data_IF_442794949711
#
_entry.id   IF_442794949711
#
_cell.length_a   1.000
_cell.length_b   1.000
_cell.length_c   1.000
_cell.angle_alpha   90.00
_cell.angle_beta   90.00
_cell.angle_gamma   90.00
#
_symmetry.space_group_name_H-M   'P 1'
#
loop_
_entity.id
_entity.type
_entity.pdbx_description
1 polymer ?
#
# COMPACT_ATOMS: atom_id res chain seq x y z
N UNK A 1 12.77 18.20 -13.49
CA UNK A 1 12.75 16.95 -12.70
C UNK A 1 11.78 16.59 -11.04
N UNK A 2 11.11 15.73 -11.08
CA UNK A 2 9.78 15.67 -10.13
C UNK A 2 10.86 15.70 -8.96
N UNK A 3 10.31 16.39 -7.64
CA UNK A 3 11.45 16.26 -6.89
C UNK A 3 12.78 16.75 -6.43
N UNK A 4 13.41 17.54 -7.42
CA UNK A 4 14.90 17.98 -7.20
C UNK A 4 14.54 19.72 -6.54
N UNK A 5 15.23 19.95 -5.45
CA UNK A 5 15.25 20.73 -4.58
C UNK A 5 14.17 20.81 -3.56
N UNK A 6 12.98 19.72 -3.63
CA UNK A 6 11.79 19.93 -2.40
C UNK A 6 12.46 19.14 -1.29
N UNK A 7 11.89 19.43 -0.02
CA UNK A 7 12.11 19.18 1.57
C UNK A 7 11.30 18.00 1.50
N UNK A 8 10.35 18.45 0.49
CA UNK A 8 9.47 16.71 0.99
C UNK A 8 8.37 16.53 -0.42
N UNK A 9 8.24 15.32 -0.82
CA UNK A 9 7.55 14.92 -1.69
C UNK A 9 6.64 13.89 -1.15
N UNK A 10 5.50 13.80 -0.75
CA UNK A 10 4.41 13.01 -0.34
C UNK A 10 3.50 12.50 -1.30
N UNK A 11 4.06 11.51 -1.58
CA UNK A 11 2.69 10.51 -2.58
C UNK A 11 1.86 9.78 -1.57
N UNK A 12 0.52 10.31 -1.45
CA UNK A 12 -0.71 10.39 -0.31
C UNK A 12 -1.46 8.79 -1.28
N UNK A 13 -2.13 8.28 -0.20
CA UNK A 13 -2.68 7.45 -0.79
C UNK A 13 -4.00 8.39 -0.60
N UNK A 14 -5.26 8.03 -1.89
CA UNK A 14 -6.39 8.86 -2.12
C UNK A 14 -7.28 9.23 -0.76
N UNK A 15 -7.86 8.22 0.02
CA UNK A 15 -8.37 8.55 1.58
C UNK A 15 -7.51 9.55 2.28
N UNK A 16 -6.37 9.34 2.30
CA UNK A 16 -5.49 10.46 3.11
C UNK A 16 -5.11 11.93 2.52
N UNK A 17 -5.40 12.39 1.45
CA UNK A 17 -4.81 13.15 0.56
C UNK A 17 -5.27 14.48 1.13
N UNK A 18 -6.84 14.91 1.36
CA UNK A 18 -7.17 16.02 1.84
C UNK A 18 -7.48 16.34 3.39
N UNK A 19 -7.72 15.17 3.93
CA UNK A 19 -7.42 15.54 5.32
C UNK A 19 -5.68 15.87 5.54
N UNK A 20 -4.72 15.25 5.00
CA UNK A 20 -3.23 15.40 5.23
C UNK A 20 -3.18 16.93 4.78
N UNK A 21 -3.44 16.92 3.75
CA UNK A 21 -3.35 18.63 3.45
C UNK A 21 -4.19 19.87 3.93
N UNK A 22 -5.10 19.73 4.66
CA UNK A 22 -5.82 20.31 5.75
C UNK A 22 -4.98 20.71 6.83
N UNK A 23 -4.59 19.46 7.30
CA UNK A 23 -3.36 19.59 8.67
C UNK A 23 -1.96 20.07 8.48
N UNK A 24 -1.47 19.95 6.95
CA UNK A 24 -0.16 20.76 6.63
C UNK A 24 -0.37 22.02 6.54
N UNK A 25 -1.20 22.96 6.38
CA UNK A 25 -1.35 23.92 5.86
C UNK A 25 -1.99 24.85 7.25
N UNK A 26 -2.55 23.96 7.96
CA UNK A 26 -2.36 24.04 9.69
C UNK A 26 -1.31 23.96 10.47
N UNK A 27 -0.50 23.15 10.06
CA UNK A 27 0.98 23.48 10.50
C UNK A 27 1.85 24.33 10.39
N UNK A 28 1.72 24.65 8.88
CA UNK A 28 2.61 25.74 8.13
C UNK A 28 2.21 27.17 8.58
N UNK A 29 0.94 27.31 9.22
CA UNK A 29 0.83 28.47 10.27
C UNK A 29 1.33 28.88 11.00
N UNK A 30 1.34 27.48 11.75
CA UNK A 30 2.05 27.77 13.22
C UNK A 30 3.38 27.61 13.35
N UNK A 31 4.05 28.12 12.09
CA UNK A 31 5.52 28.19 11.62
C UNK A 31 5.79 29.81 11.78
N UNK A 32 7.22 29.93 12.06
CA UNK A 32 7.45 31.46 11.71
C UNK A 32 7.47 31.86 9.96
N UNK A 33 6.99 32.80 9.51
CA UNK A 33 6.59 33.01 8.07
C UNK A 33 8.01 32.74 7.14
N UNK A 34 9.27 33.13 8.08
CA UNK A 34 10.09 33.16 6.94
C UNK A 34 10.40 31.44 6.74
N UNK A 35 10.30 30.33 8.16
CA UNK A 35 10.46 28.87 7.78
C UNK A 35 9.37 28.55 6.83
N UNK A 36 8.32 29.18 7.16
CA UNK A 36 7.22 28.35 6.08
C UNK A 36 6.94 28.43 4.51
N UNK A 37 7.74 29.74 4.44
CA UNK A 37 7.94 30.18 2.97
C UNK A 37 9.15 29.55 2.41
N UNK A 38 10.48 29.38 3.27
CA UNK A 38 11.46 28.64 2.43
C UNK A 38 10.87 27.00 2.54
N UNK A 39 10.36 26.47 3.18
CA UNK A 39 9.31 25.06 2.66
C UNK A 39 9.11 24.56 1.69
N UNK A 40 9.64 24.00 0.50
CA UNK A 40 9.76 23.93 -0.77
C UNK A 40 8.52 22.21 -0.28
N UNK A 41 7.63 22.09 -0.12
CA UNK A 41 6.75 20.87 -0.13
C UNK A 41 5.61 20.69 -1.08
N UNK A 42 5.79 19.18 -1.46
CA UNK A 42 4.85 19.22 -3.01
C UNK A 42 3.85 17.76 -2.42
N UNK A 43 2.89 18.04 -2.04
CA UNK A 43 1.74 16.74 -1.65
C UNK A 43 0.90 16.36 -2.73
N UNK A 44 0.93 15.39 -3.56
CA UNK A 44 0.22 14.66 -4.24
C UNK A 44 -0.81 13.48 -4.29
N UNK A 45 -1.43 12.99 -4.65
CA UNK A 45 -2.36 12.03 -4.98
C UNK A 45 -1.16 10.74 -5.24
N UNK A 46 -0.98 9.65 -4.80
CA UNK A 46 -0.12 8.44 -5.41
C UNK A 46 -0.56 8.26 -6.86
N UNK A 47 -1.66 7.89 -7.05
CA UNK A 47 -2.53 7.68 -8.17
C UNK A 47 -2.06 8.14 -9.39
N UNK A 48 -2.35 9.38 -9.18
CA UNK A 48 -1.81 10.40 -10.33
C UNK A 48 -0.30 10.33 -10.58
N UNK A 49 1.15 10.33 -10.23
CA UNK A 49 1.73 10.55 -10.40
C UNK A 49 2.98 9.36 -10.00
N UNK A 50 2.16 8.32 -9.48
CA UNK A 50 2.57 6.97 -9.02
C UNK A 50 3.99 6.37 -10.23
N UNK A 51 3.31 6.27 -11.66
CA UNK A 51 4.08 5.97 -12.61
C UNK A 51 5.08 6.98 -13.05
N UNK A 52 4.89 8.11 -12.92
CA UNK A 52 5.52 9.51 -13.65
C UNK A 52 6.91 8.99 -12.36
N UNK A 53 6.62 9.52 -11.65
CA UNK A 53 8.07 9.58 -10.13
C UNK A 53 8.34 8.41 -10.43
N UNK A 54 8.16 7.36 -9.93
CA UNK A 54 8.80 6.02 -10.10
C UNK A 54 9.57 5.69 -11.17
N UNK A 55 9.14 5.95 -12.65
CA UNK A 55 9.73 5.56 -13.88
C UNK A 55 11.17 6.32 -13.78
N UNK A 56 11.12 7.82 -13.19
CA UNK A 56 12.51 8.50 -13.17
C UNK A 56 13.32 7.89 -12.27
N UNK A 57 13.30 7.39 -11.18
CA UNK A 57 14.02 7.09 -9.50
C UNK A 57 15.29 6.35 -9.97
N UNK A 58 14.85 5.07 -11.14
CA UNK A 58 16.45 4.58 -11.75
C UNK A 58 17.76 4.97 -12.63
N UNK A 59 16.81 6.33 -13.37
CA UNK A 59 17.85 7.55 -13.79
C UNK A 59 18.80 8.35 -12.92
N UNK A 60 18.12 8.33 -11.96
CA UNK A 60 18.63 9.75 -10.70
C UNK A 60 19.72 8.53 -10.12
N UNK A 61 20.53 9.37 -10.32
CA UNK A 61 22.11 8.69 -9.82
C UNK A 61 22.73 9.50 -8.84
N UNK A 62 22.64 10.88 -8.15
CA UNK A 62 23.00 11.44 -7.31
C UNK A 62 21.91 12.63 -6.43
N UNK A 63 22.69 11.93 -5.06
CA UNK A 63 21.40 12.43 -4.02
C UNK A 63 20.28 13.37 -3.95
N UNK A 64 21.00 14.88 -4.46
CA UNK A 64 20.39 15.53 -4.64
C UNK A 64 19.72 15.97 -5.45
N UNK A 65 19.36 14.85 -6.66
CA UNK A 65 18.25 14.59 -7.52
C UNK A 65 17.05 14.38 -6.46
N UNK A 66 17.22 13.96 -5.51
CA UNK A 66 16.20 13.35 -4.49
C UNK A 66 15.22 14.64 -3.22
N UNK A 67 13.95 14.53 -3.85
CA UNK A 67 13.77 15.65 -2.12
C UNK A 67 14.13 14.88 -0.95
N UNK A 68 14.49 16.17 0.14
CA UNK A 68 15.09 15.69 1.32
C UNK A 68 14.20 14.40 2.54
N UNK A 69 12.84 14.27 1.65
CA UNK A 69 11.93 13.70 2.55
C UNK A 69 11.18 12.86 1.64
N UNK A 70 10.49 11.72 1.14
CA UNK A 70 9.91 11.34 0.52
C UNK A 70 8.79 10.14 1.11
N UNK A 71 7.44 10.48 1.41
CA UNK A 71 6.42 9.61 1.53
C UNK A 71 5.84 8.95 0.30
N UNK A 72 5.63 7.42 0.66
CA UNK A 72 5.19 6.92 -0.77
C UNK A 72 4.59 5.12 0.17
N UNK A 73 3.30 5.25 -0.24
CA UNK A 73 2.89 4.03 -0.20
C UNK A 73 3.15 2.71 -1.15
N UNK A 74 3.21 1.65 -0.88
CA UNK A 74 3.20 0.27 -1.47
C UNK A 74 4.72 0.04 -1.98
N UNK A 75 4.86 -1.19 -2.57
CA UNK A 75 6.59 -1.41 -3.02
C UNK A 75 6.39 -0.92 -4.70
N UNK A 76 7.90 -0.03 -4.37
CA UNK A 76 8.08 0.78 -5.79
C UNK A 76 9.41 0.76 -6.06
N UNK A 77 9.68 1.52 -6.62
CA UNK A 77 11.36 2.34 -7.30
C UNK A 77 12.73 2.25 -6.20
N UNK A 78 11.89 3.04 -4.86
CA UNK A 78 12.61 3.07 -3.82
C UNK A 78 12.92 1.72 -2.88
N UNK A 79 12.75 0.59 -3.36
CA UNK A 79 12.53 -0.23 -2.97
C UNK A 79 13.47 -1.38 -3.79
N UNK A 80 14.02 -0.95 -5.33
CA UNK A 80 14.57 -1.59 -6.26
C UNK A 80 16.00 -1.29 -5.80
N UNK A 81 16.96 -2.48 -6.68
CA UNK A 81 18.55 -2.27 -6.12
C UNK A 81 19.14 -1.55 -7.16
N UNK A 82 18.78 -0.40 -7.98
CA UNK A 82 19.22 0.57 -8.03
C UNK A 82 19.62 1.57 -6.97
N UNK A 83 18.10 2.02 -6.78
CA UNK A 83 18.35 2.73 -5.56
C UNK A 83 18.51 2.29 -3.83
N UNK A 84 18.26 1.07 -3.65
CA UNK A 84 18.74 0.08 -2.71
C UNK A 84 20.38 -0.07 -2.48
N UNK A 85 20.90 -0.04 -3.29
CA UNK A 85 22.23 -0.27 -3.43
C UNK A 85 22.94 1.06 -3.58
N UNK A 86 22.84 2.19 -4.19
CA UNK A 86 23.08 3.17 -4.42
C UNK A 86 22.98 3.91 -2.63
N UNK A 87 21.72 4.33 -2.13
CA UNK A 87 21.18 4.91 -1.46
C UNK A 87 20.91 4.27 -0.48
N UNK A 88 20.45 3.52 0.11
CA UNK A 88 19.89 3.07 1.39
C UNK A 88 21.43 2.53 1.81
N UNK A 89 22.03 1.57 1.66
CA UNK A 89 23.18 0.51 2.17
C UNK A 89 24.03 1.40 2.26
N UNK A 90 24.44 2.40 1.88
CA UNK A 90 25.43 3.57 2.38
C UNK A 90 24.83 4.19 3.07
N UNK A 91 23.59 4.74 3.61
CA UNK A 91 23.16 4.91 4.72
C UNK A 91 22.61 6.69 4.44
N UNK A 92 22.97 6.90 3.02
CA UNK A 92 22.36 8.17 2.55
C UNK A 92 20.98 8.29 3.43
N UNK A 93 19.61 7.73 3.67
CA UNK A 93 18.71 7.62 4.25
C UNK A 93 18.74 6.81 5.79
N UNK A 94 17.87 7.84 6.57
CA UNK A 94 17.63 7.12 7.70
C UNK A 94 15.80 7.48 8.34
N UNK A 95 15.63 6.04 9.32
CA UNK A 95 14.31 5.78 9.98
C UNK A 95 14.48 6.88 11.16
N UNK A 96 13.16 7.86 11.42
CA UNK A 96 12.57 8.64 12.24
C UNK A 96 11.84 8.11 13.42
N UNK A 97 11.34 6.49 13.09
CA UNK A 97 10.75 6.43 14.22
C UNK A 97 11.56 4.48 14.93
N UNK A 98 11.17 4.68 15.99
CA UNK A 98 11.70 3.31 16.86
C UNK A 98 9.98 2.71 17.53
N UNK A 99 9.22 3.35 17.16
CA UNK A 99 7.88 2.84 17.66
C UNK A 99 7.26 2.14 16.43
N UNK A 100 6.17 0.87 17.38
CA UNK A 100 5.51 -0.28 16.62
C UNK A 100 4.17 -0.19 16.74
N UNK A 101 3.50 1.34 16.80
CA UNK A 101 2.25 0.89 17.26
C UNK A 101 1.78 0.23 18.38
N UNK A 102 0.84 -0.09 18.68
CA UNK A 102 0.01 -0.93 19.24
C UNK A 102 0.29 -2.44 19.79
N UNK A 103 -0.61 -3.28 20.60
CA UNK A 103 -0.03 -4.61 20.89
C UNK A 103 0.18 -5.33 19.38
N UNK A 104 -0.92 -4.87 18.40
CA UNK A 104 -0.96 -5.87 17.65
C UNK A 104 -0.16 -5.47 16.30
N UNK A 105 0.30 -4.42 16.54
CA UNK A 105 1.40 -3.95 15.40
C UNK A 105 2.70 -4.17 15.63
N UNK A 106 3.21 -3.92 17.04
CA UNK A 106 4.46 -4.08 18.14
C UNK A 106 5.03 -6.27 17.17
N UNK A 107 3.83 -6.65 17.61
CA UNK A 107 4.08 -8.19 16.84
C UNK A 107 4.55 -8.50 15.67
N UNK A 108 4.18 -7.59 14.52
CA UNK A 108 4.67 -7.74 13.14
C UNK A 108 6.00 -7.53 12.57
N UNK A 109 6.83 -6.93 13.55
CA UNK A 109 8.06 -6.37 13.50
C UNK A 109 8.42 -5.32 12.19
N UNK A 110 7.39 -4.33 12.16
CA UNK A 110 6.87 -3.52 11.15
C UNK A 110 8.24 -1.90 11.25
N UNK A 111 8.80 -1.92 11.98
CA UNK A 111 10.09 -1.22 12.29
C UNK A 111 11.43 -1.97 11.43
N UNK A 112 11.72 -0.70 10.10
CA UNK A 112 12.80 -1.61 9.36
C UNK A 112 14.55 -1.87 10.50
N UNK A 113 14.45 -3.02 10.37
CA UNK A 113 15.86 -3.60 11.40
C UNK A 113 17.05 -2.68 10.90
N UNK A 114 16.79 -2.34 9.46
CA UNK A 114 17.92 -1.92 9.02
C UNK A 114 18.35 -0.40 9.14
N UNK A 115 16.87 0.19 10.13
CA UNK A 115 16.85 1.59 10.40
C UNK A 115 17.23 2.80 9.10
N UNK A 116 16.56 2.16 8.04
CA UNK A 116 16.70 3.17 6.99
C UNK A 116 15.05 4.00 6.08
N UNK A 117 14.34 3.30 6.19
CA UNK A 117 12.53 3.21 5.88
C UNK A 117 12.04 3.24 7.69
N UNK A 118 11.57 4.49 7.21
CA UNK A 118 10.57 4.54 8.65
C UNK A 118 8.99 4.24 8.15
N UNK A 119 8.00 3.26 8.65
CA UNK A 119 7.21 3.07 7.96
C UNK A 119 5.93 4.26 9.11
N UNK A 120 5.17 4.59 8.95
CA UNK A 120 4.42 5.48 8.89
C UNK A 120 2.94 4.90 9.16
N UNK A 121 2.00 4.03 8.30
CA UNK A 121 0.73 3.65 8.54
C UNK A 121 0.76 2.24 7.39
N UNK A 122 0.07 1.55 7.13
CA UNK A 122 -0.43 0.29 7.03
C UNK A 122 -1.97 0.33 5.58
N UNK A 123 -1.70 0.18 4.65
CA UNK A 123 -2.93 0.69 4.08
C UNK A 123 -3.76 -1.39 3.92
N UNK A 124 -4.66 -1.87 4.67
CA UNK A 124 -5.06 -3.08 4.55
C UNK A 124 -6.02 -3.10 3.44
N UNK A 125 -5.25 -4.80 2.93
CA UNK A 125 -6.26 -5.06 1.83
C UNK A 125 -7.18 -6.24 2.51
N UNK A 126 -8.30 -6.55 2.15
CA UNK A 126 -9.62 -7.12 2.48
C UNK A 126 -9.95 -7.66 1.35
N UNK A 127 -10.60 -9.02 1.35
CA UNK A 127 -11.56 -9.95 0.77
C UNK A 127 -12.97 -9.16 1.09
N UNK A 128 -13.89 -8.62 0.18
CA UNK A 128 -15.25 -8.50 0.04
C UNK A 128 -15.92 -9.64 -1.02
N UNK A 129 -16.67 -10.17 0.03
CA UNK A 129 -18.25 -10.77 -0.40
C UNK A 129 -19.40 -10.49 -0.74
N UNK A 130 -20.13 -10.72 -2.09
CA UNK A 130 -21.06 -10.44 -2.34
C UNK A 130 -22.23 -11.60 -2.25
N UNK A 131 -22.53 -12.25 -1.22
CA UNK A 131 -23.45 -13.13 -1.42
C UNK A 131 -24.48 -13.34 -2.47
N UNK A 132 -24.86 -12.22 -3.24
CA UNK A 132 -26.06 -12.62 -3.98
C UNK A 132 -25.44 -13.32 -5.60
N UNK A 133 -23.92 -13.22 -5.77
CA UNK A 133 -23.26 -13.76 -6.47
C UNK A 133 -22.47 -15.21 -6.72
N UNK A 134 -21.62 -15.08 -4.52
CA UNK A 134 -21.24 -15.97 -4.41
C UNK A 134 -22.15 -17.32 -4.70
N UNK A 135 -23.19 -17.61 -4.67
CA UNK A 135 -24.08 -18.54 -4.83
C UNK A 135 -24.21 -19.46 -3.54
N UNK A 136 -24.27 -20.79 -3.99
CA UNK A 136 -23.81 -21.97 -2.86
C UNK A 136 -22.05 -22.03 -2.94
N UNK A 137 -21.20 -21.56 -3.09
CA UNK A 137 -19.86 -21.24 -3.02
C UNK A 137 -19.44 -20.92 -1.40
N UNK A 138 -18.34 -21.57 -1.33
CA UNK A 138 -18.39 -21.30 0.52
C UNK A 138 -17.60 -19.57 0.72
N UNK A 139 -17.91 -19.42 1.95
CA UNK A 139 -17.14 -17.83 1.76
C UNK A 139 -15.83 -18.13 2.13
N UNK A 140 -14.93 -17.70 1.84
CA UNK A 140 -13.17 -17.64 1.28
C UNK A 140 -12.77 -17.06 3.52
N UNK A 141 -12.01 -18.04 3.60
CA UNK A 141 -11.47 -17.49 5.13
C UNK A 141 -10.16 -17.35 5.03
N UNK A 142 -9.57 -17.84 3.76
CA UNK A 142 -7.90 -17.17 3.85
C UNK A 142 -7.32 -16.92 2.59
N UNK A 143 -6.68 -16.59 2.52
CA UNK A 143 -5.80 -15.71 0.84
C UNK A 143 -5.75 -16.78 0.09
N UNK A 144 -5.27 -18.06 0.56
CA UNK A 144 -5.28 -19.14 -0.34
C UNK A 144 -6.94 -20.32 -1.06
N UNK A 145 -7.86 -19.88 0.00
CA UNK A 145 -8.64 -20.15 -0.11
C UNK A 145 -9.22 -19.73 -1.68
N UNK A 146 -9.24 -18.18 -2.00
CA UNK A 146 -9.12 -17.62 -3.02
C UNK A 146 -8.56 -18.10 -4.79
N UNK A 147 -7.58 -19.28 -4.34
CA UNK A 147 -6.49 -20.08 -5.48
C UNK A 147 -7.83 -20.95 -6.07
N UNK A 148 -8.98 -21.26 -5.12
CA UNK A 148 -9.68 -22.60 -5.13
C UNK A 148 -10.28 -22.61 -6.62
N UNK A 149 -10.53 -23.84 -7.53
CA UNK A 149 -10.93 -24.07 -8.61
C UNK A 149 -12.59 -23.14 -8.72
N UNK A 150 -13.36 -23.44 -7.80
CA UNK A 150 -14.87 -22.78 -7.58
C UNK A 150 -14.14 -21.20 -7.80
N UNK A 151 -13.98 -20.13 -7.56
CA UNK A 151 -13.87 -18.68 -8.01
C UNK A 151 -12.83 -18.64 -8.94
N UNK A 152 -13.41 -19.57 -9.92
CA UNK A 152 -12.83 -19.16 -11.32
C UNK A 152 -13.44 -18.13 -12.33
N UNK A 153 -12.85 -17.45 -12.59
CA UNK A 153 -13.48 -15.81 -13.10
C UNK A 153 -14.18 -15.12 -12.47
N UNK A 154 -14.23 -15.48 -10.78
CA UNK A 154 -15.43 -14.53 -9.79
C UNK A 154 -14.61 -13.42 -9.17
N UNK A 155 -13.59 -13.38 -9.61
CA UNK A 155 -12.27 -12.34 -8.60
C UNK A 155 -12.65 -10.67 -9.28
N UNK A 156 -12.55 -9.84 -8.88
CA UNK A 156 -11.83 -8.48 -8.89
C UNK A 156 -10.75 -8.17 -7.82
N UNK A 157 -9.76 -7.57 -8.64
CA UNK A 157 -8.38 -7.01 -7.92
C UNK A 157 -8.15 -5.36 -8.38
N UNK A 158 -6.94 -5.20 -7.65
CA UNK A 158 -7.01 -3.98 -8.40
C UNK A 158 -5.84 -3.96 -9.56
N UNK A 159 -5.98 -3.57 -10.84
CA UNK A 159 -5.36 -3.52 -12.11
C UNK A 159 -5.03 -2.19 -12.50
N UNK A 160 -4.29 -1.73 -13.02
CA UNK A 160 -3.49 -1.00 -14.08
C UNK A 160 -3.55 -0.72 -14.87
N UNK A 161 -3.09 0.32 -15.86
CA UNK A 161 -3.63 0.57 -17.59
C UNK A 161 -2.63 -0.05 -18.12
N UNK A 162 -2.08 -0.17 -17.70
CA UNK A 162 -0.32 -0.72 -18.38
C UNK A 162 -0.34 -2.14 -18.15
N UNK A 163 -1.32 -2.89 -17.74
CA UNK A 163 -1.71 -4.24 -17.13
C UNK A 163 -0.94 -4.84 -16.46
N UNK A 164 -0.46 -4.22 -15.68
CA UNK A 164 0.11 -4.66 -14.12
C UNK A 164 -0.98 -4.74 -12.58
N UNK A 165 -0.78 -5.33 -11.92
CA UNK A 165 -2.13 -5.79 -10.85
C UNK A 165 -1.26 -5.18 -9.55
N UNK A 166 -2.18 -5.76 -8.19
CA UNK A 166 -1.70 -5.42 -7.17
C UNK A 166 -0.38 -5.94 -6.52
N UNK A 167 0.92 -5.27 -6.21
CA UNK A 167 1.92 -6.28 -5.89
C UNK A 167 2.27 -6.75 -4.41
N UNK A 168 1.26 -5.88 -3.93
CA UNK A 168 1.22 -6.47 -2.42
C UNK A 168 0.41 -7.89 -2.61
N UNK A 169 -0.47 -8.17 -3.25
CA UNK A 169 -1.29 -9.54 -3.19
C UNK A 169 -0.90 -10.35 -4.31
N UNK A 170 -0.17 -10.22 -4.91
CA UNK A 170 0.82 -10.97 -5.72
C UNK A 170 2.06 -11.33 -5.51
N UNK A 171 2.61 -10.66 -4.30
CA UNK A 171 4.06 -10.93 -3.31
C UNK A 171 3.36 -11.93 -2.43
N UNK A 172 2.62 -12.00 -1.90
CA UNK A 172 2.29 -12.37 -0.61
C UNK A 172 1.55 -13.53 -1.38
N UNK A 173 0.65 -14.10 -1.98
CA UNK A 173 0.48 -15.04 -2.91
C UNK A 173 1.81 -16.24 -3.27
N UNK A 174 2.30 -15.43 -3.94
CA UNK A 174 3.98 -16.24 -4.78
C UNK A 174 5.01 -16.63 -3.43
N UNK A 175 4.55 -15.78 -2.22
CA UNK A 175 5.46 -16.62 -1.04
C UNK A 175 5.00 -17.42 -0.53
N UNK A 176 3.89 -17.50 -0.49
CA UNK A 176 3.00 -18.67 0.18
C UNK A 176 2.95 -20.61 -0.45
N UNK A 177 2.70 -19.63 -2.37
CA UNK A 177 2.12 -20.91 -2.91
C UNK A 177 2.95 -20.54 -4.31
N UNK A 178 4.02 -20.00 -4.58
CA UNK A 178 5.06 -20.02 -5.99
C UNK A 178 3.65 -19.34 -6.99
N UNK A 179 4.30 -19.84 -8.37
CA UNK A 179 4.40 -19.77 -9.50
C UNK A 179 3.02 -20.09 -9.40
N UNK A 180 2.89 -21.51 -9.01
CA UNK A 180 1.20 -21.99 -9.11
C UNK A 180 0.24 -21.50 -8.74
N UNK A 181 0.50 -20.75 -7.44
CA UNK A 181 -0.53 -20.12 -6.72
C UNK A 181 -1.24 -18.60 -7.71
N UNK A 182 -0.37 -17.94 -8.07
CA UNK A 182 0.23 -16.83 -8.85
C UNK A 182 -0.89 -17.05 -10.06
N UNK A 183 -1.00 -18.29 -11.19
CA UNK A 183 -1.37 -18.53 -12.18
C UNK A 183 -2.83 -19.49 -11.55
N UNK A 184 -3.31 -19.75 -10.48
CA UNK A 184 -4.67 -20.13 -9.84
C UNK A 184 -5.54 -18.94 -9.76
N UNK A 185 -4.45 -17.85 -8.73
CA UNK A 185 -4.89 -16.50 -8.67
C UNK A 185 -5.34 -15.78 -10.34
N UNK A 186 -4.28 -16.24 -11.33
CA UNK A 186 -4.57 -15.20 -12.74
C UNK A 186 -5.89 -15.67 -12.98
N UNK A 187 -6.32 -17.02 -13.24
CA UNK A 187 -7.70 -18.01 -13.30
C UNK A 187 -8.92 -17.65 -12.78
N UNK A 188 -8.95 -16.85 -11.53
CA UNK A 188 -9.69 -16.91 -10.37
C UNK A 188 -10.64 -15.23 -10.97
N UNK A 189 -9.37 -14.35 -11.35
CA UNK A 189 -9.12 -13.12 -11.44
C UNK A 189 -9.87 -12.58 -12.67
N UNK A 190 -11.03 -12.04 -12.86
CA UNK A 190 -12.59 -11.49 -13.69
C UNK A 190 -11.64 -10.38 -14.46
N UNK A 191 -12.02 -9.38 -13.49
CA UNK A 191 -11.56 -8.19 -13.64
C UNK A 191 -10.25 -7.52 -12.99
N UNK A 192 -9.69 -6.49 -13.30
CA UNK A 192 -8.51 -5.54 -12.81
C UNK A 192 -8.76 -4.08 -12.79
N UNK A 193 -9.69 -3.76 -11.60
CA UNK A 193 -10.34 -2.66 -11.52
C UNK A 193 -9.59 -1.83 -10.41
N UNK A 194 -10.07 -0.64 -10.88
CA UNK A 194 -9.96 0.12 -9.41
C UNK A 194 -10.75 0.12 -8.65
N UNK A 195 -10.47 0.25 -7.18
CA UNK A 195 -10.98 0.00 -5.92
C UNK A 195 -13.01 1.09 -5.97
N UNK A 196 -12.59 2.44 -6.64
CA UNK A 196 -13.83 3.01 -6.79
C UNK A 196 -14.81 2.15 -7.81
N UNK A 197 -14.51 1.70 -8.82
CA UNK A 197 -14.81 0.49 -9.53
C UNK A 197 -15.78 -0.68 -9.20
N UNK A 198 -14.80 -0.93 -8.21
CA UNK A 198 -15.39 -2.43 -7.19
C UNK A 198 -16.71 -1.64 -6.81
N UNK A 199 -16.49 -0.84 -5.90
CA UNK A 199 -17.41 -0.51 -5.50
C UNK A 199 -19.11 0.04 -5.97
N UNK A 200 -18.46 0.85 -7.24
CA UNK A 200 -19.35 1.59 -8.10
C UNK A 200 -20.55 -0.58 -8.76
N UNK A 201 -19.55 -0.91 -8.76
CA UNK A 201 -20.60 -2.34 -9.60
C UNK A 201 -20.95 -3.34 -8.18
N UNK A 202 -20.25 -3.23 -6.99
CA UNK A 202 -21.12 -3.58 -6.24
C UNK A 202 -22.66 -3.50 -5.45
N UNK A 203 -22.38 -1.41 -5.68
CA UNK A 203 -23.81 -0.89 -5.41
C UNK A 203 -24.67 -0.88 -6.52
N UNK A 204 -24.20 -1.01 -7.97
CA UNK A 204 -25.13 -0.80 -8.78
C UNK A 204 -25.70 -2.27 -9.21
N UNK A 205 -26.66 -2.85 -10.01
CA UNK A 205 -27.22 -3.52 -10.90
C UNK A 205 -26.79 -4.55 -11.75
N UNK A 206 -25.28 -4.49 -11.74
CA UNK A 206 -24.66 -5.32 -13.03
C UNK A 206 -24.58 -6.49 -12.51
N UNK A 207 -25.23 -7.12 -13.67
CA UNK A 207 -25.23 -8.69 -13.77
C UNK A 207 -23.84 -9.27 -13.54
N UNK A 208 -22.99 -8.71 -13.91
CA UNK A 208 -21.75 -8.72 -14.30
C UNK A 208 -20.35 -8.37 -13.15
N UNK A 209 -21.20 -8.08 -12.34
CA UNK A 209 -20.38 -7.80 -11.03
C UNK A 209 -19.32 -9.27 -10.37
N UNK A 210 -18.10 -8.91 -9.86
CA UNK A 210 -17.32 -9.91 -9.58
C UNK A 210 -17.90 -10.83 -8.49
N UNK A 211 -17.92 -12.26 -7.59
CA UNK A 211 -18.39 -12.69 -6.84
C UNK A 211 -17.60 -11.85 -5.17
N UNK A 212 -16.67 -11.93 -5.48
CA UNK A 212 -15.33 -11.51 -4.41
C UNK A 212 -14.47 -10.20 -4.91
N UNK A 213 -14.66 -9.05 -4.42
CA UNK A 213 -13.38 -7.83 -4.17
C UNK A 213 -12.34 -7.70 -3.62
N UNK A 214 -11.25 -8.01 -3.84
CA UNK A 214 -9.59 -7.35 -3.47
C UNK A 214 -9.70 -6.20 -3.49
N UNK A 215 -10.03 -5.49 -1.79
CA UNK A 215 -10.06 -4.34 -2.22
C UNK A 215 -9.29 -3.56 -1.00
N UNK A 216 -8.84 -2.24 -0.53
CA UNK A 216 -8.42 -1.66 0.78
C UNK A 216 -9.90 -1.57 1.57
N UNK A 217 -9.02 -1.89 2.56
CA UNK A 217 -10.30 -1.65 4.08
C UNK A 217 -10.89 -0.20 3.92
N UNK A 218 -10.48 0.89 3.32
CA UNK A 218 -11.40 2.13 3.48
C UNK A 218 -12.30 2.35 2.60
N UNK A 219 -11.77 1.30 1.45
CA UNK A 219 -13.11 1.17 0.11
C UNK A 219 -14.44 0.02 0.93
N UNK A 220 -13.71 -0.95 1.49
CA UNK A 220 -14.87 -1.57 1.91
C UNK A 220 -15.96 -1.66 3.15
N UNK A 221 -15.02 -0.39 3.59
CA UNK A 221 -15.81 0.29 4.74
C UNK A 221 -17.38 0.65 4.19
N UNK A 222 -17.38 1.22 2.91
CA UNK A 222 -18.56 1.59 2.21
C UNK A 222 -18.99 0.96 2.21
N UNK A 223 -19.27 -0.40 2.47
CA UNK A 223 -20.43 -1.32 2.53
C UNK A 223 -21.13 -2.05 3.74
N UNK A 224 -20.49 -1.13 5.02
CA UNK A 224 -21.13 -1.55 6.26
C UNK A 224 -21.94 -1.80 6.34
N UNK A 225 -23.08 -2.23 6.76
CA UNK A 225 -24.32 -2.41 7.35
C UNK A 225 -25.30 -3.02 6.40
N UNK A 226 -24.82 -3.55 5.05
CA UNK A 226 -25.56 -3.88 3.72
C UNK A 226 -25.11 -5.16 3.93
N UNK A 227 -26.60 -5.84 4.37
CA UNK A 227 -26.43 -7.77 4.65
C UNK A 227 -26.08 -8.54 3.50
N UNK A 228 -26.24 -7.87 1.99
CA UNK A 228 -26.11 -8.85 0.85
C UNK A 228 -24.50 -8.77 1.13
N UNK A 229 -23.83 -8.11 1.90
CA UNK A 229 -21.94 -7.96 1.76
C UNK A 229 -21.53 -8.56 2.86
N UNK A 230 -20.26 -9.55 2.56
CA UNK A 230 -19.65 -9.30 4.41
C UNK A 230 -18.18 -8.74 3.96
N UNK A 231 -17.13 -8.25 4.96
CA UNK A 231 -16.07 -7.87 4.86
C UNK A 231 -15.57 -9.15 5.19
N UNK A 232 -14.55 -9.80 4.90
CA UNK A 232 -13.73 -10.67 5.53
C UNK A 232 -12.57 -10.35 6.05
N UNK A 233 -11.91 -10.28 7.08
CA UNK A 233 -10.86 -10.17 7.66
C UNK A 233 -10.38 -12.26 8.18
N UNK A 234 -9.09 -11.85 7.23
CA UNK A 234 -8.82 -13.35 6.87
C UNK A 234 -8.47 -13.91 8.13
N UNK A 235 -8.41 -15.66 8.12
CA UNK A 235 -7.86 -16.06 9.55
C UNK A 235 -6.61 -15.78 9.32
N UNK A 236 -5.61 -15.94 8.44
CA UNK A 236 -4.46 -15.22 7.96
C UNK A 236 -3.95 -14.63 7.79
N UNK A 237 -4.89 -13.00 8.02
CA UNK A 237 -4.27 -12.23 8.36
C UNK A 237 -4.81 -11.21 7.27
N UNK A 238 -5.19 -9.80 7.45
CA UNK A 238 -5.24 -8.25 6.36
C UNK A 238 -3.94 -8.20 6.01
N UNK A 239 -4.28 -8.10 4.36
CA UNK A 239 -2.84 -7.97 3.84
C UNK A 239 -2.39 -6.40 3.90
N UNK A 240 -0.82 -6.44 3.99
CA UNK A 240 -0.16 -5.08 4.75
C UNK A 240 -0.04 -4.59 3.33
N UNK A 241 -0.10 -3.69 2.82
CA UNK A 241 1.16 -2.49 2.01
C UNK A 241 1.11 -1.76 2.61
N UNK A 242 2.49 -1.04 2.65
CA UNK A 242 3.33 -0.47 3.57
C UNK A 242 2.23 1.25 3.14
N UNK A 243 2.81 2.24 3.81
CA UNK A 243 2.60 3.41 3.73
C UNK A 243 4.22 4.18 4.87
N UNK A 244 5.53 3.94 4.14
CA UNK A 244 6.56 4.59 4.31
C UNK A 244 7.18 5.94 3.81
N UNK A 245 8.13 6.44 4.56
CA UNK A 245 9.01 7.52 4.53
C UNK A 245 10.55 7.40 4.45
N UNK A 246 11.13 8.21 3.67
CA UNK A 246 12.52 7.96 3.72
C UNK A 246 12.55 9.50 3.82
N UNK A 247 13.96 9.82 4.57
CA UNK A 247 14.46 10.74 5.27
C UNK A 247 15.99 10.88 4.76
N UNK A 248 16.59 12.03 4.31
CA UNK A 248 17.76 11.81 4.03
C UNK A 248 18.77 12.33 5.68
N UNK A 249 19.77 10.90 5.69
CA UNK A 249 20.52 11.19 6.61
C UNK A 249 20.80 12.81 7.62
N UNK A 250 21.53 13.44 5.98
CA UNK A 250 22.42 15.15 6.41
C UNK A 250 21.05 16.14 6.83
N UNK A 251 19.62 15.73 6.36
CA UNK A 251 18.57 16.76 6.63
C UNK A 251 17.84 16.74 8.18
N UNK A 252 18.00 15.31 8.88
CA UNK A 252 17.25 14.98 9.93
C UNK A 252 17.18 15.58 10.61
N UNK A 253 18.27 16.58 11.18
CA UNK A 253 18.16 17.60 11.96
C UNK A 253 18.03 18.79 11.81
N UNK A 254 17.86 19.27 10.37
CA UNK A 254 17.29 20.89 9.77
C UNK A 254 15.97 20.34 9.50
N UNK A 255 15.23 19.14 9.51
CA UNK A 255 13.88 19.21 9.27
C UNK A 255 13.70 18.73 10.21
N UNK A 256 13.62 18.60 11.48
CA UNK A 256 13.36 17.83 12.52
C UNK A 256 11.39 18.40 13.05
N UNK A 257 11.38 19.56 12.55
CA UNK A 257 9.87 20.52 12.88
C UNK A 257 9.45 19.79 11.62
N UNK A 258 9.30 19.64 10.70
CA UNK A 258 8.62 19.01 9.74
C UNK A 258 8.50 17.06 9.77
N UNK A 259 9.92 16.70 10.17
CA UNK A 259 9.78 15.21 10.82
C UNK A 259 8.26 14.89 11.73
N UNK A 260 8.67 15.50 13.00
CA UNK A 260 7.57 15.58 13.76
C UNK A 260 6.24 16.01 13.62
N UNK A 261 5.96 16.64 12.99
CA UNK A 261 4.91 17.03 12.01
C UNK A 261 4.56 15.28 11.51
N UNK A 262 4.88 14.94 10.51
CA UNK A 262 4.56 13.61 9.66
C UNK A 262 4.84 12.41 10.20
N UNK A 263 5.62 12.38 11.23
CA UNK A 263 5.69 10.88 11.73
C UNK A 263 4.88 11.32 13.16
N UNK A 264 4.72 12.29 13.35
CA UNK A 264 3.15 13.05 14.67
C UNK A 264 2.01 12.52 14.80
N UNK A 265 1.86 12.59 15.94
CA UNK A 265 0.17 11.37 16.58
C UNK A 265 -0.94 12.16 15.52
N UNK A 266 -0.54 13.54 14.94
CA UNK A 266 -1.88 14.10 14.06
C UNK A 266 -1.51 13.18 13.18
N UNK A 267 -0.93 13.59 11.95
CA UNK A 267 -0.73 12.33 10.94
C UNK A 267 -1.10 11.35 11.09
N UNK A 268 -0.73 10.36 12.06
CA UNK A 268 -1.06 9.03 12.68
C UNK A 268 -2.43 9.09 12.63
N UNK A 269 -3.07 10.16 13.27
CA UNK A 269 -4.44 10.07 13.78
C UNK A 269 -5.60 10.28 12.52
N UNK A 270 -4.82 11.02 11.14
CA UNK A 270 -5.70 10.50 10.13
C UNK A 270 -5.49 9.27 9.36
N UNK A 271 -4.39 9.15 9.62
CA UNK A 271 -4.33 7.55 8.74
C UNK A 271 -5.38 6.77 9.14
N UNK A 272 -5.32 6.37 10.91
CA UNK A 272 -5.90 5.74 11.93
C UNK A 272 -7.61 5.80 11.09
N UNK A 273 -8.12 7.42 11.48
CA UNK A 273 -9.60 7.66 11.15
C UNK A 273 -9.90 6.97 9.56
N UNK A 274 -8.67 7.07 8.56
CA UNK A 274 -9.28 6.20 7.21
C UNK A 274 -8.93 4.89 7.28
N UNK A 275 -8.62 4.06 8.38
CA UNK A 275 -8.84 2.83 8.13
C UNK A 275 -7.18 2.15 7.70
N UNK A 276 -6.13 3.16 7.80
CA UNK A 276 -4.70 2.92 7.84
C UNK A 276 -3.86 2.50 9.14
N UNK A 277 -3.85 1.54 9.50
CA UNK A 277 -3.06 1.17 11.28
C UNK A 277 -2.03 2.26 10.78
N UNK A 278 -1.70 3.07 12.05
CA UNK A 278 -1.01 3.97 12.20
C UNK A 278 0.13 3.21 12.85
N UNK A 279 1.52 3.59 13.09
CA UNK A 279 2.19 2.88 14.04
C UNK A 279 2.86 3.70 15.07
N UNK A 280 1.96 4.95 15.25
CA UNK A 280 2.36 6.48 16.70
C UNK A 280 1.30 5.78 17.65
N UNK A 281 1.96 5.57 18.83
CA UNK A 281 2.21 5.04 19.94
C UNK A 281 0.89 5.54 20.71
N UNK A 282 0.59 6.92 20.78
CA UNK A 282 -0.36 7.99 20.89
C UNK A 282 -1.85 7.42 20.15
N UNK A 283 -1.75 6.69 19.45
CA UNK A 283 -2.98 6.70 18.34
C UNK A 283 -3.42 5.09 18.83
N UNK A 284 -5.04 5.09 18.87
CA UNK A 284 -5.82 3.84 18.86
C UNK A 284 -5.94 3.82 17.23
N UNK A 285 -5.74 2.27 16.79
CA UNK A 285 -6.22 2.23 15.05
C UNK A 285 -7.63 1.52 15.24
N UNK A 286 -8.35 1.36 16.73
CA UNK A 286 -9.72 0.61 16.76
C UNK A 286 -9.54 -0.11 16.19
N UNK A 287 -8.38 -1.41 15.68
CA UNK A 287 -8.70 -2.66 15.27
C UNK A 287 -9.35 -3.48 16.33
N UNK A 288 -9.81 -4.53 15.08
CA UNK A 288 -10.62 -5.60 16.14
C UNK A 288 -9.83 -6.52 16.90
N UNK A 289 -10.30 -6.87 18.40
CA UNK A 289 -9.31 -7.47 19.34
C UNK A 289 -8.90 -8.51 18.85
N UNK A 290 -9.60 -9.38 17.75
CA UNK A 290 -8.60 -10.47 17.33
C UNK A 290 -7.98 -10.61 15.50
N UNK A 291 -8.07 -8.69 15.95
CA UNK A 291 -7.07 -8.54 14.09
C UNK A 291 -6.01 -9.34 13.68
N UNK A 292 -5.45 -10.21 13.17
CA UNK A 292 -4.60 -10.46 12.27
C UNK A 292 -3.93 -9.83 11.25
N UNK A 293 -3.47 -9.86 11.06
CA UNK A 293 -2.24 -9.26 9.40
C UNK A 293 -1.38 -10.01 9.31
N UNK A 294 -1.29 -9.86 7.53
CA UNK A 294 -0.42 -11.15 6.57
C UNK A 294 0.93 -9.79 6.26
N UNK A 295 1.90 -9.36 6.96
CA UNK A 295 2.87 -8.72 6.58
C UNK A 295 4.08 -9.47 5.94
N UNK A 296 4.66 -9.29 4.57
CA UNK A 296 5.82 -9.87 3.97
C UNK A 296 6.47 -9.83 4.10
N UNK A 297 7.28 -8.90 5.22
CA UNK A 297 8.13 -8.94 6.12
C UNK A 297 9.36 -7.97 5.45
N UNK A 298 10.24 -7.85 6.50
CA UNK A 298 12.00 -6.44 5.86
C UNK A 298 12.86 -8.10 5.32
N UNK A 299 12.78 -9.02 6.13
CA UNK A 299 13.89 -10.18 5.85
C UNK A 299 13.47 -10.67 4.26
N UNK A 300 11.87 -10.73 4.14
CA UNK A 300 11.67 -11.13 2.70
C UNK A 300 12.16 -9.90 1.66
N UNK A 301 11.36 -8.61 2.11
CA UNK A 301 11.84 -7.44 1.15
C UNK A 301 13.42 -7.20 0.91
N UNK A 302 14.26 -7.23 1.90
CA UNK A 302 15.94 -7.10 1.40
C UNK A 302 16.64 -8.36 0.70
N UNK A 303 16.24 -9.40 0.96
CA UNK A 303 16.74 -10.19 0.32
C UNK A 303 16.20 -10.99 -0.91
N UNK A 304 15.37 -9.91 -1.50
CA UNK A 304 14.42 -10.32 -2.82
C UNK A 304 14.54 -8.85 -3.85
N UNK A 305 15.45 -9.28 -5.11
CA UNK A 305 15.52 -8.35 -6.28
C UNK A 305 13.79 -7.55 -6.77
N UNK A 306 12.85 -6.97 -5.33
CA UNK A 306 11.65 -6.21 -5.67
C UNK A 306 11.40 -6.15 -6.92
N UNK A 307 12.21 -5.56 -7.73
CA UNK A 307 11.91 -4.85 -9.46
C UNK A 307 11.28 -6.57 -10.23
N UNK A 308 12.47 -7.24 -10.32
CA UNK A 308 12.46 -8.57 -10.82
C UNK A 308 11.30 -9.62 -10.14
N UNK A 309 11.17 -9.63 -8.50
CA UNK A 309 10.23 -9.87 -8.10
C UNK A 309 8.97 -9.56 -8.95
N UNK A 310 8.55 -8.01 -8.76
CA UNK A 310 7.07 -7.68 -9.75
C UNK A 310 6.92 -7.82 -10.52
N UNK A 311 8.21 -7.87 -11.73
CA UNK A 311 7.85 -7.98 -13.09
C UNK A 311 7.57 -9.02 -13.32
N UNK A 312 8.10 -10.60 -12.30
CA UNK A 312 7.66 -11.73 -12.81
C UNK A 312 6.45 -12.79 -12.32
N UNK A 313 6.25 -11.89 -11.18
CA UNK A 313 4.55 -12.20 -10.31
C UNK A 313 3.72 -11.42 -11.53
N UNK A 314 3.78 -10.88 -11.96
CA UNK A 314 2.69 -10.46 -13.17
C UNK A 314 2.77 -10.93 -13.90
N UNK A 315 3.53 -11.63 -13.88
CA UNK A 315 3.96 -12.19 -15.78
C UNK A 315 3.09 -13.65 -15.37
N UNK A 316 3.63 -14.24 -14.42
CA UNK A 316 2.88 -15.78 -13.87
C UNK A 316 1.56 -15.36 -13.84
N UNK A 317 0.87 -14.41 -13.12
CA UNK A 317 -0.08 -14.16 -12.94
C UNK A 317 -0.99 -13.95 -14.14
N UNK A 318 -0.57 -12.87 -14.93
CA UNK A 318 -1.12 -13.04 -16.34
C UNK A 318 -0.99 -14.21 -17.15
N UNK A 319 -0.15 -14.86 -17.08
CA UNK A 319 -0.19 -16.39 -17.64
C UNK A 319 -1.24 -17.16 -17.60
N UNK A 320 -1.95 -17.46 -16.25
CA UNK A 320 -2.93 -17.72 -15.80
C UNK A 320 -4.12 -17.26 -16.24
N UNK A 321 -4.20 -16.23 -16.08
CA UNK A 321 -5.44 -14.94 -16.76
C UNK A 321 -5.73 -15.31 -18.47
N UNK A 322 -4.69 -15.84 -18.91
CA UNK A 322 -4.79 -15.82 -20.63
C UNK A 322 -4.96 -17.50 -21.20
N UNK A 323 -4.98 -18.05 -20.00
CA UNK A 323 -5.19 -19.35 -20.23
C UNK A 323 -6.94 -19.30 -20.37
N UNK A 324 -7.45 -18.13 -20.13
CA UNK A 324 -9.53 -17.44 -19.91
C UNK A 324 -9.54 -17.23 -20.84
N UNK A 325 -8.44 -16.56 -21.97
CA UNK A 325 -9.07 -15.93 -23.20
C UNK A 325 -9.24 -16.92 -23.83
N UNK A 326 -10.84 -17.65 -24.25
CA UNK A 326 -11.87 -17.92 -24.96
C UNK A 326 -11.54 -17.07 -26.35
N UNK A 327 -11.14 -17.63 -27.15
CA UNK A 327 -11.42 -16.77 -28.81
C UNK A 327 -12.84 -16.39 -28.93
N UNK A 328 -13.22 -15.26 -28.43
CA UNK A 328 -14.44 -14.45 -29.42
C UNK A 328 -13.97 -14.57 -30.62
#
# INVERSE_FOLDING_TARGET
MIGAGLNLLALLPCPVKVPIEQAFDEYLATLPPERATALRCQLEGNANIESDYYDTVEQLTQLEQFPDIIISPGFNSLFEPPFVERFIKTGQFVSVNEYAGDRHLSALGVCDPTGHYTMLAMNLLVPVVDHRRLGDRPVPRCWADLLKPEYENSLAIRGHKDGTFCETLLMTIYKDTGVAGLRSMGRNVRYGWHPSQMIKAALGSSPDAPAISVMPLFFAQTLVGKEQYSIIWPDDGALISPVTMLVKTEKRAELDDLLAFWAGPRVAAIFSGAFFPAVHPQVDNQLPEAATFKWIGWDYIINNDIKKLISAINAAFRQGRGENIRCA
#
